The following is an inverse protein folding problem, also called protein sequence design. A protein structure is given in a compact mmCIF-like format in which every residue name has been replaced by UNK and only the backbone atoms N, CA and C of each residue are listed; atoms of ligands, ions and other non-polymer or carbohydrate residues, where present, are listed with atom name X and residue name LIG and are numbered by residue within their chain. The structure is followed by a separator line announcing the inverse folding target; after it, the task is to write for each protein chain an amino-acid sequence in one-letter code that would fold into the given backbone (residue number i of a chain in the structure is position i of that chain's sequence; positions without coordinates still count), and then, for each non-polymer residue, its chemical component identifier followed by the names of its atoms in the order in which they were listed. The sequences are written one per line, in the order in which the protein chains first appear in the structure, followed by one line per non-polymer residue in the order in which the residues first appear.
data_IF_936612807358
#
_entry.id   IF_936612807358
#
_cell.length_a   1.000
_cell.length_b   1.000
_cell.length_c   1.000
_cell.angle_alpha   90.00
_cell.angle_beta   90.00
_cell.angle_gamma   90.00
#
_symmetry.space_group_name_H-M   'P 1'
#
loop_
_entity.id
_entity.type
_entity.pdbx_description
1 polymer ?
#
# COMPACT_ATOMS: atom_id res chain seq x y z
N UNK A 1 -21.35 -10.08 10.70
CA UNK A 1 -20.72 -11.34 9.67
C UNK A 1 -19.08 -11.78 8.95
N UNK A 2 -19.04 -12.73 9.27
CA UNK A 2 -17.38 -13.51 8.97
C UNK A 2 -17.40 -13.17 8.17
N UNK A 3 -16.18 -12.33 7.74
CA UNK A 3 -16.15 -12.09 6.59
C UNK A 3 -14.94 -13.05 6.18
N UNK A 4 -14.20 -13.90 6.47
CA UNK A 4 -13.03 -14.93 6.58
C UNK A 4 -14.56 -16.38 5.59
N UNK A 5 -15.24 -16.45 6.56
CA UNK A 5 -16.59 -17.75 6.29
C UNK A 5 -16.90 -16.76 4.35
N UNK A 6 -17.00 -15.71 4.26
CA UNK A 6 -17.75 -14.81 2.87
C UNK A 6 -16.53 -15.18 2.05
N UNK A 7 -14.77 -15.37 2.11
CA UNK A 7 -14.04 -15.33 1.46
C UNK A 7 -13.64 -16.14 0.69
N UNK A 8 -13.87 -17.36 1.88
CA UNK A 8 -13.40 -19.21 1.52
C UNK A 8 -14.37 -20.13 1.56
N UNK A 9 -15.39 -19.88 1.59
CA UNK A 9 -16.88 -20.38 1.78
C UNK A 9 -16.84 -20.57 -0.09
N UNK A 10 -17.31 -22.44 0.40
CA UNK A 10 -18.03 -22.99 -1.09
C UNK A 10 -18.85 -21.81 -1.65
N UNK A 11 -19.21 -21.71 -2.95
CA UNK A 11 -20.37 -20.92 -3.52
C UNK A 11 -21.61 -21.60 -3.23
N UNK A 12 -22.19 -21.58 -2.36
CA UNK A 12 -23.93 -21.77 -1.78
C UNK A 12 -24.47 -20.36 -2.18
N UNK A 13 -25.95 -20.43 -2.30
CA UNK A 13 -26.59 -19.16 -2.50
C UNK A 13 -26.37 -18.30 -1.57
N UNK A 14 -26.81 -19.12 -0.11
CA UNK A 14 -26.91 -18.24 0.71
C UNK A 14 -25.80 -17.63 1.11
N UNK A 15 -24.38 -17.94 0.82
CA UNK A 15 -23.13 -17.03 0.76
C UNK A 15 -23.16 -15.91 -0.73
N UNK A 16 -23.47 -16.54 -1.41
CA UNK A 16 -23.86 -15.42 -2.88
C UNK A 16 -24.51 -14.21 -2.02
N UNK A 17 -25.62 -14.84 -1.40
CA UNK A 17 -26.36 -13.69 -1.27
C UNK A 17 -25.72 -12.66 0.02
N UNK A 18 -24.95 -13.43 1.02
CA UNK A 18 -23.99 -12.35 2.18
C UNK A 18 -23.53 -11.67 1.25
N UNK A 19 -22.00 -12.07 0.08
CA UNK A 19 -21.55 -10.81 -0.31
C UNK A 19 -21.87 -10.50 -1.20
N UNK A 20 -23.30 -10.74 -1.76
CA UNK A 20 -24.23 -8.93 -2.63
C UNK A 20 -24.49 -8.23 -1.49
N UNK A 21 -24.55 -8.50 -0.16
CA UNK A 21 -25.29 -7.63 0.86
C UNK A 21 -24.03 -6.78 1.02
N UNK A 22 -22.46 -7.17 1.41
CA UNK A 22 -21.23 -7.02 1.94
C UNK A 22 -20.99 -5.98 0.40
N UNK A 23 -21.17 -6.12 -0.81
CA UNK A 23 -21.05 -5.40 -1.69
C UNK A 23 -21.57 -4.18 -2.12
N UNK A 24 -22.93 -4.36 -1.63
CA UNK A 24 -23.94 -2.98 -1.84
C UNK A 24 -23.85 -2.31 -0.45
N UNK A 25 -23.53 -3.04 0.96
CA UNK A 25 -22.86 -1.89 1.98
C UNK A 25 -21.75 -1.43 1.57
N UNK A 26 -20.71 -1.56 1.43
CA UNK A 26 -19.69 -1.16 0.59
C UNK A 26 -19.84 -0.20 -0.15
N UNK A 27 -20.69 -0.71 -1.22
CA UNK A 27 -21.29 0.54 -1.80
C UNK A 27 -22.06 2.23 -1.56
N UNK A 28 -22.90 1.67 -0.54
CA UNK A 28 -23.74 2.29 0.64
C UNK A 28 -22.97 3.28 1.31
N UNK A 29 -21.72 3.19 1.15
CA UNK A 29 -20.68 4.14 1.93
C UNK A 29 -20.43 5.54 1.50
N UNK A 30 -20.80 6.85 2.24
CA UNK A 30 -20.92 8.14 1.43
C UNK A 30 -19.50 8.13 1.06
N UNK A 31 -18.26 7.72 1.62
CA UNK A 31 -16.75 7.87 1.37
C UNK A 31 -16.27 6.87 1.35
N UNK A 32 -15.01 6.70 0.43
CA UNK A 32 -14.14 5.19 0.14
C UNK A 32 -12.80 5.59 0.57
N UNK A 33 -11.93 5.22 1.00
CA UNK A 33 -10.30 5.09 0.59
C UNK A 33 -9.89 4.66 -0.45
N UNK A 34 -9.09 5.83 -1.93
CA UNK A 34 -8.58 5.03 -2.58
C UNK A 34 -7.39 4.43 -2.25
N UNK A 35 -6.65 4.59 -1.34
CA UNK A 35 -5.08 3.95 -0.91
C UNK A 35 -5.48 3.28 0.38
N UNK A 36 -5.15 2.19 0.29
CA UNK A 36 -5.36 1.29 1.73
C UNK A 36 -3.47 0.94 2.09
N UNK A 37 -3.07 1.37 3.58
CA UNK A 37 -1.83 0.93 3.81
C UNK A 37 -2.59 -0.39 5.15
N UNK A 38 -1.51 -0.73 5.05
CA UNK A 38 -1.80 -1.82 6.15
C UNK A 38 -0.11 -2.14 7.01
N UNK A 39 0.10 -1.84 8.88
CA UNK A 39 1.18 -1.96 9.27
C UNK A 39 1.49 -3.33 9.23
N UNK A 40 2.19 -4.29 9.84
CA UNK A 40 2.33 -5.77 10.16
C UNK A 40 3.13 -5.79 11.10
N UNK A 41 2.63 -6.56 12.70
CA UNK A 41 3.46 -6.12 13.33
C UNK A 41 5.00 -7.33 13.14
N UNK A 42 6.39 -6.81 13.04
CA UNK A 42 7.42 -7.49 13.12
C UNK A 42 7.54 -9.48 13.99
N UNK A 43 7.01 -9.04 15.41
CA UNK A 43 6.97 -10.40 16.29
C UNK A 43 5.91 -10.52 16.53
N UNK A 44 5.22 -11.24 16.85
CA UNK A 44 4.18 -11.35 17.47
C UNK A 44 2.94 -12.51 17.06
N UNK A 45 2.37 -13.28 17.65
CA UNK A 45 1.68 -14.19 17.83
C UNK A 45 0.40 -13.60 17.23
N UNK A 46 0.38 -13.26 15.99
CA UNK A 46 -1.06 -13.06 15.79
C UNK A 46 -1.88 -14.00 14.84
N UNK A 47 -2.34 -14.63 15.87
CA UNK A 47 -3.66 -15.98 16.37
C UNK A 47 -4.53 -15.61 14.57
N UNK A 48 -4.17 -16.24 13.75
CA UNK A 48 -5.19 -15.76 12.63
C UNK A 48 -4.37 -15.06 11.25
N UNK A 49 -3.04 -14.75 11.41
CA UNK A 49 -2.69 -13.32 10.42
C UNK A 49 -1.29 -14.29 10.09
N UNK A 50 -0.36 -15.39 10.79
CA UNK A 50 0.91 -15.60 10.65
C UNK A 50 0.80 -16.58 9.28
N UNK A 51 0.38 -16.87 8.64
CA UNK A 51 0.41 -17.22 7.08
C UNK A 51 0.51 -16.52 6.15
N UNK A 52 -0.03 -15.33 5.96
CA UNK A 52 0.21 -14.21 4.73
C UNK A 52 0.78 -13.42 4.40
N UNK A 53 1.79 -12.94 5.48
CA UNK A 53 2.92 -11.61 5.18
C UNK A 53 3.85 -11.63 5.97
N UNK A 54 4.09 -12.59 6.84
CA UNK A 54 5.09 -12.29 7.81
C UNK A 54 6.12 -13.14 7.27
N UNK A 55 6.98 -12.24 6.81
CA UNK A 55 8.61 -12.69 6.05
C UNK A 55 9.21 -11.89 6.84
N UNK A 56 10.04 -12.00 7.59
CA UNK A 56 11.37 -11.97 8.25
C UNK A 56 12.41 -11.25 7.13
N UNK A 57 12.10 -9.59 6.74
CA UNK A 57 12.37 -9.09 5.62
C UNK A 57 14.10 -8.37 5.95
N UNK A 58 15.02 -9.11 6.22
CA UNK A 58 16.72 -8.95 6.24
C UNK A 58 17.27 -8.80 5.04
N UNK A 59 16.83 -8.96 4.05
CA UNK A 59 17.52 -8.73 2.57
C UNK A 59 16.56 -8.52 1.49
N UNK A 60 17.34 -7.60 0.85
CA UNK A 60 16.50 -7.43 -1.06
C UNK A 60 16.02 -8.79 -1.48
N UNK A 61 16.68 -10.02 -1.15
CA UNK A 61 16.59 -10.80 -2.35
C UNK A 61 15.60 -11.42 -1.63
N UNK A 62 15.42 -11.79 -0.02
CA UNK A 62 14.09 -12.37 0.63
C UNK A 62 12.79 -11.48 0.65
N UNK A 63 13.16 -10.17 0.34
CA UNK A 63 12.12 -9.31 -0.34
C UNK A 63 11.81 -9.56 -1.69
N UNK A 64 12.47 -10.26 -2.82
CA UNK A 64 12.07 -10.17 -3.92
C UNK A 64 11.69 -11.80 -4.01
N UNK A 65 11.85 -12.83 -3.19
CA UNK A 65 11.23 -14.27 -2.99
C UNK A 65 10.08 -13.69 -2.21
N UNK A 66 9.66 -13.50 -1.40
CA UNK A 66 8.53 -12.80 -0.71
C UNK A 66 7.97 -11.97 -1.56
N UNK A 67 8.15 -11.08 -2.83
CA UNK A 67 7.46 -10.40 -3.29
C UNK A 67 6.59 -11.43 -4.32
N UNK A 68 7.17 -12.48 -4.79
CA UNK A 68 7.08 -13.50 -5.98
C UNK A 68 5.93 -14.41 -5.52
N UNK A 69 6.61 -14.63 -3.99
CA UNK A 69 5.27 -16.02 -3.03
C UNK A 69 3.68 -15.06 -3.15
N UNK A 70 3.95 -13.74 -2.93
CA UNK A 70 2.55 -12.80 -2.24
C UNK A 70 2.00 -12.92 -4.03
N UNK A 71 2.79 -12.27 -4.80
CA UNK A 71 1.90 -12.21 -5.74
C UNK A 71 1.28 -13.38 -6.84
N UNK A 72 2.16 -14.80 -6.77
CA UNK A 72 1.84 -16.15 -6.70
C UNK A 72 0.62 -16.58 -5.98
N UNK A 73 0.92 -16.06 -4.68
CA UNK A 73 -0.87 -16.28 -3.61
C UNK A 73 -1.70 -15.90 -3.55
N UNK A 74 -1.61 -14.29 -4.08
CA UNK A 74 -2.78 -13.83 -4.62
C UNK A 74 -3.49 -14.16 -5.75
N UNK A 75 -2.60 -14.22 -6.98
CA UNK A 75 -3.17 -14.91 -8.51
C UNK A 75 -3.65 -16.16 -8.62
N UNK A 76 -3.32 -17.29 -7.24
CA UNK A 76 -3.90 -18.59 -7.02
C UNK A 76 -5.13 -18.28 -5.67
N UNK A 77 -5.57 -16.94 -5.20
CA UNK A 77 -6.19 -17.05 -4.43
C UNK A 77 -7.78 -16.79 -4.97
N UNK A 78 -8.65 -17.42 -4.51
CA UNK A 78 -9.66 -18.07 -5.42
C UNK A 78 -10.82 -16.74 -4.50
N UNK A 79 -10.17 -16.33 -3.66
CA UNK A 79 -10.79 -14.27 -3.00
C UNK A 79 -10.85 -13.51 -4.25
N UNK A 80 -9.22 -13.39 -4.14
CA UNK A 80 -9.08 -12.76 -5.63
C UNK A 80 -9.67 -13.06 -6.87
N UNK A 81 -9.53 -14.36 -7.41
CA UNK A 81 -10.45 -14.27 -8.57
C UNK A 81 -11.45 -14.04 -8.27
N UNK A 82 -12.82 -14.07 -7.17
CA UNK A 82 -14.17 -13.88 -7.35
C UNK A 82 -14.56 -12.26 -7.31
N UNK A 83 -13.48 -11.73 -6.52
CA UNK A 83 -13.36 -10.15 -6.14
C UNK A 83 -13.05 -9.61 -7.55
N UNK A 84 -12.59 -10.23 -8.29
CA UNK A 84 -12.37 -9.96 -9.97
C UNK A 84 -13.60 -10.86 -11.23
N UNK A 85 -14.76 -11.06 -10.52
CA UNK A 85 -15.05 -11.71 -11.59
C UNK A 85 -14.92 -12.67 -12.30
N UNK A 86 -13.94 -14.06 -11.18
CA UNK A 86 -13.54 -14.88 -12.28
C UNK A 86 -12.37 -14.69 -13.63
N UNK A 87 -12.33 -13.50 -13.72
CA UNK A 87 -11.33 -13.25 -14.44
C UNK A 87 -9.72 -13.17 -13.28
N UNK A 88 -8.51 -13.25 -14.02
CA UNK A 88 -7.33 -12.96 -13.57
C UNK A 88 -7.11 -11.70 -13.56
N UNK A 89 -6.77 -11.09 -12.27
CA UNK A 89 -6.73 -9.47 -12.19
C UNK A 89 -5.40 -9.08 -12.87
N UNK A 90 -5.05 -8.23 -13.27
CA UNK A 90 -3.87 -7.65 -13.44
C UNK A 90 -3.36 -6.71 -12.40
N UNK A 91 -2.38 -8.11 -11.28
CA UNK A 91 -2.20 -7.65 -9.97
C UNK A 91 -0.20 -7.16 -10.06
N UNK A 92 0.37 -6.10 -10.12
CA UNK A 92 0.87 -5.16 -9.67
C UNK A 92 1.52 -5.54 -8.31
N UNK A 93 2.66 -5.91 -8.52
CA UNK A 93 3.33 -5.92 -6.83
C UNK A 93 4.71 -5.46 -6.65
N UNK A 94 5.18 -4.37 -6.47
CA UNK A 94 6.25 -3.46 -6.17
C UNK A 94 7.26 -3.69 -4.85
N UNK A 95 8.08 -3.82 -5.11
CA UNK A 95 9.31 -3.46 -3.70
C UNK A 95 9.64 -2.41 -3.68
N UNK A 96 9.12 -1.44 -2.43
CA UNK A 96 9.14 -0.36 -2.99
C UNK A 96 10.46 0.49 -2.78
N UNK A 97 11.70 -0.40 -3.08
CA UNK A 97 13.12 -0.32 -3.48
C UNK A 97 13.07 1.75 -3.85
N UNK A 98 12.83 3.10 -3.69
CA UNK A 98 13.16 3.96 -4.11
C UNK A 98 14.59 3.95 -4.94
N UNK A 99 15.59 3.18 -4.64
CA UNK A 99 16.68 3.73 -5.08
C UNK A 99 16.38 3.35 -6.48
N UNK A 100 15.61 2.37 -6.93
CA UNK A 100 15.58 1.87 -8.71
C UNK A 100 14.97 2.79 -9.34
N UNK A 101 13.80 3.19 -8.82
CA UNK A 101 13.48 4.77 -10.04
C UNK A 101 13.91 6.06 -9.57
N UNK A 102 14.84 5.88 -8.59
CA UNK A 102 15.68 7.51 -8.51
C UNK A 102 17.00 7.56 -10.06
N UNK A 103 16.85 6.77 -10.48
CA UNK A 103 17.80 6.21 -11.78
C UNK A 103 17.28 6.39 -13.00
N UNK A 104 16.44 6.63 -12.82
CA UNK A 104 15.02 6.63 -14.14
C UNK A 104 14.59 8.11 -14.17
N UNK A 105 14.06 8.83 -12.84
CA UNK A 105 13.95 10.31 -12.88
C UNK A 105 14.85 11.25 -13.18
N UNK A 106 15.99 10.35 -12.84
CA UNK A 106 17.42 11.47 -13.15
C UNK A 106 18.02 11.39 -14.39
N UNK A 107 17.67 10.73 -15.33
CA UNK A 107 18.13 10.84 -17.20
C UNK A 107 17.29 11.30 -17.93
N UNK A 108 16.04 11.32 -17.12
CA UNK A 108 14.73 11.41 -18.09
C UNK A 108 15.43 12.58 -19.41
N UNK A 109 16.73 13.66 -19.01
CA UNK A 109 16.87 14.83 -19.76
C UNK A 109 17.99 14.52 -20.95
N UNK A 110 17.82 12.64 -21.35
CA UNK A 110 18.60 12.30 -22.58
C UNK A 110 17.75 10.94 -23.21
N UNK A 111 16.65 11.72 -24.31
CA UNK A 111 16.06 11.13 -24.92
C UNK A 111 16.79 9.33 -25.29
N UNK A 112 16.34 8.28 -25.15
CA UNK A 112 15.72 7.30 -25.81
C UNK A 112 15.08 6.45 -24.60
N UNK A 113 13.63 6.25 -25.42
CA UNK A 113 12.64 5.58 -24.51
C UNK A 113 12.27 3.97 -25.02
N UNK A 114 12.89 3.01 -24.13
CA UNK A 114 13.01 1.78 -24.48
C UNK A 114 11.55 1.22 -23.84
N UNK A 115 11.03 0.71 -24.94
CA UNK A 115 9.47 -0.34 -25.11
C UNK A 115 7.86 0.14 -24.65
N UNK A 116 7.72 1.31 -25.67
CA UNK A 116 6.16 1.77 -25.77
C UNK A 116 5.25 0.60 -26.26
N UNK A 117 5.47 -0.76 -26.01
CA UNK A 117 4.31 -1.86 -26.40
C UNK A 117 4.32 -2.59 -25.38
N UNK A 118 3.86 -2.48 -23.88
CA UNK A 118 3.04 -2.96 -22.86
C UNK A 118 2.39 -1.99 -22.90
N UNK A 119 0.90 -2.46 -23.31
CA UNK A 119 -0.48 -1.83 -23.24
C UNK A 119 -0.73 -1.16 -22.09
N UNK A 120 -0.95 0.49 -22.26
CA UNK A 120 -1.18 0.96 -21.45
C UNK A 120 -2.78 0.60 -20.56
N UNK A 121 -2.81 -0.71 -20.25
CA UNK A 121 -3.65 -0.71 -19.11
C UNK A 121 -3.40 -0.83 -17.83
N UNK A 122 -4.08 0.22 -17.18
CA UNK A 122 -3.77 0.79 -15.44
C UNK A 122 -3.97 -0.64 -14.99
N UNK A 123 -3.25 -0.97 -13.93
CA UNK A 123 -2.91 -2.48 -12.97
C UNK A 123 -4.54 -2.85 -12.24
N UNK A 124 -5.28 -3.56 -12.01
CA UNK A 124 -6.30 -3.94 -11.49
C UNK A 124 -6.24 -3.99 -9.92
N UNK A 125 -5.36 -3.95 -9.10
CA UNK A 125 -4.40 -4.11 -8.19
C UNK A 125 -3.35 -3.69 -8.15
N UNK A 126 -2.65 -2.64 -7.15
CA UNK A 126 -1.21 -2.50 -7.15
C UNK A 126 -0.82 -2.92 -5.36
N UNK A 127 -0.12 -2.99 -5.33
CA UNK A 127 0.55 -3.46 -3.73
C UNK A 127 1.94 -2.90 -3.81
N UNK A 128 2.08 -2.40 -3.28
CA UNK A 128 3.71 -1.51 -2.63
C UNK A 128 3.66 -2.36 -1.31
N UNK A 129 5.28 -3.22 -1.39
CA UNK A 129 5.56 -3.05 -0.15
C UNK A 129 6.94 -2.88 0.70
N UNK A 130 7.02 -2.23 1.56
CA UNK A 130 7.11 -1.12 2.25
C UNK A 130 8.63 -1.68 3.03
N UNK A 131 9.59 -1.39 3.06
CA UNK A 131 10.52 -2.24 4.50
C UNK A 131 11.15 -0.57 5.26
N UNK A 132 11.76 -0.65 6.47
CA UNK A 132 11.95 0.38 7.52
C UNK A 132 13.15 1.51 6.60
N UNK A 133 13.90 1.17 5.12
CA UNK A 133 14.97 1.45 4.55
C UNK A 133 14.23 2.55 3.69
N UNK A 134 12.82 2.50 3.47
CA UNK A 134 12.46 3.43 2.47
C UNK A 134 11.40 4.72 3.29
N UNK A 135 11.84 4.73 4.54
CA UNK A 135 10.90 5.43 5.70
C UNK A 135 12.30 7.35 5.62
N UNK A 136 12.69 7.28 7.19
CA UNK A 136 13.66 8.18 7.37
C UNK A 136 15.33 8.11 7.02
N UNK A 137 15.47 6.96 6.34
CA UNK A 137 16.90 6.87 5.80
C UNK A 137 16.68 6.56 4.05
N UNK A 138 15.44 7.03 3.65
CA UNK A 138 15.33 7.13 2.25
C UNK A 138 15.46 8.63 2.13
N UNK A 139 14.46 9.60 3.10
CA UNK A 139 15.11 10.97 3.25
C UNK A 139 15.88 11.44 3.53
N UNK A 140 17.02 10.77 4.74
CA UNK A 140 18.32 11.30 4.51
C UNK A 140 18.71 11.31 3.62
N UNK A 141 18.79 10.50 2.77
CA UNK A 141 19.51 9.85 1.33
C UNK A 141 19.06 10.99 0.81
N UNK A 142 17.77 11.18 0.18
CA UNK A 142 17.36 11.98 -0.79
C UNK A 142 18.13 13.69 -0.08
N UNK A 143 17.84 13.96 1.07
CA UNK A 143 18.54 15.18 1.18
C UNK A 143 20.05 15.24 0.50
N UNK A 144 20.81 14.33 0.94
CA UNK A 144 22.20 14.20 0.72
C UNK A 144 22.40 14.41 -0.92
N UNK A 145 21.82 13.78 -1.39
CA UNK A 145 21.30 13.98 -2.79
C UNK A 145 21.29 15.08 -3.32
N UNK A 146 20.28 16.07 -3.01
CA UNK A 146 19.99 16.98 -2.76
C UNK A 146 20.79 18.40 -2.89
N UNK A 147 21.41 18.27 -1.90
CA UNK A 147 22.82 18.65 -1.24
C UNK A 147 23.80 18.77 -2.12
N UNK A 148 24.00 17.72 -2.64
CA UNK A 148 25.26 17.24 -3.83
C UNK A 148 25.25 18.06 -5.20
N UNK A 149 23.66 17.76 -5.94
CA UNK A 149 22.94 18.65 -6.64
C UNK A 149 23.44 20.04 -6.57
N UNK A 150 23.17 21.01 -5.66
CA UNK A 150 23.19 22.05 -5.33
C UNK A 150 24.72 22.46 -5.32
N UNK A 151 25.39 21.61 -4.77
CA UNK A 151 26.88 22.11 -4.58
C UNK A 151 27.82 22.05 -5.79
N UNK A 152 27.40 20.71 -6.90
CA UNK A 152 27.68 20.86 -8.50
C UNK A 152 26.81 22.10 -9.09
N UNK A 153 26.23 23.32 -8.24
CA UNK A 153 25.20 23.94 -9.40
C UNK A 153 24.00 23.48 -10.64
N UNK A 154 23.87 22.15 -10.12
CA UNK A 154 22.73 21.08 -11.37
C UNK A 154 21.76 21.80 -10.95
N UNK A 155 21.29 22.20 -9.41
CA UNK A 155 20.55 22.09 -9.07
C UNK A 155 20.59 23.86 -7.78
N UNK A 156 19.38 24.65 -8.08
CA UNK A 156 19.09 25.93 -7.94
C UNK A 156 19.11 25.30 -5.93
N UNK A 157 19.57 26.14 -5.10
CA UNK A 157 18.88 25.63 -3.55
C UNK A 157 17.63 26.49 -3.58
N UNK A 158 17.08 27.29 -4.09
CA UNK A 158 15.66 28.11 -4.39
C UNK A 158 14.64 27.32 -5.21
N UNK A 159 15.25 26.42 -6.10
CA UNK A 159 14.41 25.35 -6.81
C UNK A 159 13.82 23.76 -5.88
N UNK A 160 14.48 23.75 -4.82
CA UNK A 160 14.12 23.00 -3.63
C UNK A 160 12.52 23.18 -2.74
N UNK A 161 11.51 23.05 -3.20
CA UNK A 161 10.00 23.35 -2.59
C UNK A 161 9.75 22.04 -2.45
N UNK A 162 8.37 22.13 -2.25
CA UNK A 162 7.71 20.62 -1.20
C UNK A 162 7.46 20.19 -2.42
N UNK A 163 7.17 20.52 -3.55
CA UNK A 163 6.33 20.26 -4.89
C UNK A 163 7.17 19.10 -5.34
N UNK A 164 8.52 19.84 -5.54
CA UNK A 164 9.82 18.78 -5.75
C UNK A 164 10.35 18.22 -5.01
N UNK A 165 10.14 17.90 -3.73
CA UNK A 165 10.17 17.00 -2.79
C UNK A 165 9.27 15.93 -2.73
N UNK A 166 8.26 15.99 -3.31
CA UNK A 166 6.72 15.35 -3.63
C UNK A 166 7.66 14.56 -4.45
N UNK A 167 7.61 14.88 -5.60
CA UNK A 167 7.88 14.26 -6.91
C UNK A 167 9.08 13.32 -6.52
N UNK A 168 10.34 14.03 -5.79
CA UNK A 168 11.22 13.24 -5.82
C UNK A 168 10.80 11.86 -5.25
N UNK A 169 10.11 12.07 -3.86
CA UNK A 169 9.31 10.67 -3.16
C UNK A 169 8.27 10.05 -3.84
N UNK A 170 7.78 10.23 -4.79
CA UNK A 170 6.28 9.56 -5.48
C UNK A 170 6.58 8.08 -5.60
N UNK A 171 5.85 7.60 -5.12
CA UNK A 171 5.83 5.80 -5.29
C UNK A 171 6.25 5.32 -6.82
N UNK A 172 7.01 4.58 -6.65
CA UNK A 172 7.94 4.34 -8.28
C UNK A 172 6.58 3.86 -9.03
N UNK A 173 5.28 3.25 -8.35
CA UNK A 173 4.45 3.17 -9.60
C UNK A 173 3.13 4.43 -9.70
N UNK A 174 3.28 5.52 -9.21
CA UNK A 174 3.17 6.94 -9.46
C UNK A 174 1.72 7.03 -8.52
N UNK A 175 1.72 5.67 -6.96
CA UNK A 175 0.80 5.81 -6.83
C UNK A 175 0.35 6.86 -5.36
N UNK A 176 -0.86 7.22 -5.27
CA UNK A 176 -1.25 8.22 -3.89
C UNK A 176 -0.94 7.50 -2.57
N UNK A 177 -1.03 8.68 -1.82
CA UNK A 177 -0.43 8.25 -0.30
C UNK A 177 -2.09 8.09 0.30
N UNK A 178 -1.49 7.00 0.85
CA UNK A 178 -2.76 6.11 1.58
C UNK A 178 -3.68 6.97 2.54
N UNK A 179 -4.94 6.96 2.27
CA UNK A 179 -6.30 7.49 2.78
C UNK A 179 -6.52 7.31 4.22
N UNK A 180 -6.23 5.76 4.21
CA UNK A 180 -6.63 5.02 5.68
C UNK A 180 -5.69 4.04 5.42
N UNK A 181 -5.38 3.88 7.04
CA UNK A 181 -3.85 2.72 7.33
C UNK A 181 -4.57 2.04 8.79
N UNK A 182 -4.28 1.01 8.59
CA UNK A 182 -4.54 0.07 9.41
C UNK A 182 -3.04 -0.25 10.77
N UNK A 183 -3.40 -0.29 12.05
CA UNK A 183 -2.56 -0.29 12.49
C UNK A 183 -2.84 -0.89 13.59
N UNK A 184 -2.15 -2.02 14.34
CA UNK A 184 -2.50 -3.38 14.71
C UNK A 184 -2.30 -2.79 16.53
N UNK A 185 -3.09 -3.67 17.29
CA UNK A 185 -3.32 -2.99 18.38
C UNK A 185 -1.52 -2.84 19.48
N UNK A 186 -0.61 -3.98 19.24
CA UNK A 186 0.46 -4.14 19.61
C UNK A 186 1.23 -2.63 19.20
N UNK A 187 0.74 -2.42 18.48
CA UNK A 187 1.83 -0.85 18.24
C UNK A 187 1.37 0.30 18.57
N UNK A 188 2.16 0.89 19.96
CA UNK A 188 1.67 1.78 20.56
C UNK A 188 2.17 3.25 20.02
N UNK A 189 2.63 3.13 18.65
CA UNK A 189 2.93 4.00 17.57
C UNK A 189 3.09 3.72 16.15
N UNK A 190 2.90 4.47 15.33
CA UNK A 190 3.07 4.84 14.31
C UNK A 190 4.74 4.24 13.29
N UNK A 191 5.43 3.10 13.25
CA UNK A 191 6.97 2.84 13.48
C UNK A 191 6.54 4.01 12.43
N UNK A 192 8.16 4.75 12.06
CA UNK A 192 9.12 5.50 11.52
C UNK A 192 8.62 5.33 9.70
N UNK A 193 7.42 5.24 9.33
CA UNK A 193 7.46 4.77 8.03
C UNK A 193 6.24 4.68 7.27
N UNK A 194 6.68 5.48 6.21
CA UNK A 194 7.03 6.59 5.66
C UNK A 194 6.59 7.83 6.07
N UNK A 195 7.43 8.51 6.71
CA UNK A 195 6.64 9.94 7.67
C UNK A 195 5.86 10.34 6.22
N UNK A 196 6.48 11.21 4.88
CA UNK A 196 6.11 11.55 3.87
C UNK A 196 4.66 11.07 3.73
N UNK A 197 4.44 10.62 3.58
CA UNK A 197 3.24 9.63 2.68
C UNK A 197 2.24 9.82 3.57
N UNK A 198 2.59 9.61 4.71
CA UNK A 198 1.33 9.19 6.13
C UNK A 198 0.53 10.78 6.49
N UNK A 199 1.02 11.83 6.14
CA UNK A 199 0.59 13.33 6.26
C UNK A 199 -0.76 13.54 6.07
N UNK A 200 -1.20 12.59 5.87
CA UNK A 200 -2.95 13.31 5.42
C UNK A 200 -3.66 11.88 5.78
N UNK A 201 -2.97 10.69 6.31
CA UNK A 201 -3.25 9.59 6.21
C UNK A 201 -4.29 9.18 7.62
N UNK A 202 -5.71 8.66 7.68
CA UNK A 202 -6.22 8.67 8.98
C UNK A 202 -5.86 6.89 9.43
N UNK A 203 -5.66 6.83 10.57
CA UNK A 203 -4.97 5.90 11.37
C UNK A 203 -6.67 5.06 12.28
N UNK A 204 -6.45 4.13 11.53
CA UNK A 204 -7.42 3.24 12.38
C UNK A 204 -6.76 2.32 13.31
N UNK A 205 -7.14 1.97 14.68
CA UNK A 205 -6.14 0.78 15.41
C UNK A 205 -7.36 -0.42 15.23
N UNK A 206 -6.70 -1.34 15.03
CA UNK A 206 -7.08 -2.39 15.06
C UNK A 206 -7.29 -3.08 16.42
N UNK A 207 -8.24 -2.75 17.70
CA UNK A 207 -8.50 -3.11 18.92
C UNK A 207 -8.69 -4.56 19.34
N UNK A 208 -8.66 -5.44 20.33
CA UNK A 208 -8.55 -6.68 21.06
C UNK A 208 -10.21 -6.72 20.81
N UNK A 209 -11.18 -5.95 20.03
CA UNK A 209 -12.16 -6.39 20.27
C UNK A 209 -12.95 -6.51 18.69
N UNK A 210 -11.83 -6.71 17.64
CA UNK A 210 -12.43 -7.01 16.51
C UNK A 210 -12.07 -8.93 16.80
N UNK A 211 -12.96 -9.28 15.96
CA UNK A 211 -12.52 -10.65 15.76
C UNK A 211 -12.10 -11.50 14.62
N UNK A 212 -11.69 -10.50 13.99
CA UNK A 212 -11.22 -11.11 12.69
C UNK A 212 -10.39 -10.14 11.81
N UNK A 213 -9.69 -9.95 10.91
CA UNK A 213 -8.54 -9.34 9.95
C UNK A 213 -9.91 -8.52 8.85
N UNK A 214 -11.13 -9.44 8.47
CA UNK A 214 -12.27 -8.80 7.91
C UNK A 214 -13.35 -8.02 8.45
N UNK A 215 -13.44 -8.59 10.16
CA UNK A 215 -14.70 -7.42 10.51
C UNK A 215 -13.28 -6.03 11.18
N UNK A 216 -12.07 -5.78 11.64
CA UNK A 216 -11.55 -5.25 11.05
C UNK A 216 -11.75 -3.76 10.56
N UNK A 217 -11.42 -4.62 9.00
CA UNK A 217 -11.32 -3.25 7.71
C UNK A 217 -13.00 -3.15 7.67
N UNK A 218 -14.19 -3.78 7.80
CA UNK A 218 -15.31 -3.52 7.41
C UNK A 218 -15.76 -2.31 8.87
N UNK A 219 -15.13 -2.19 10.28
CA UNK A 219 -14.65 -1.56 11.18
C UNK A 219 -14.50 0.01 10.87
N UNK A 220 -12.84 -0.31 10.12
CA UNK A 220 -12.26 1.05 9.95
C UNK A 220 -12.94 1.43 8.45
N UNK A 221 -13.34 0.90 7.50
CA UNK A 221 -14.08 1.51 6.03
C UNK A 221 -15.63 2.13 6.99
N UNK A 222 -15.82 1.76 7.74
CA UNK A 222 -17.16 2.28 8.75
C UNK A 222 -16.47 3.38 8.95
N UNK A 223 -15.56 3.76 9.75
CA UNK A 223 -15.22 4.68 10.85
C UNK A 223 -14.66 5.54 9.75
N UNK A 224 -13.85 5.42 8.55
CA UNK A 224 -13.39 6.16 7.96
C UNK A 224 -14.25 7.08 6.90
N UNK A 225 -16.06 6.36 6.82
CA UNK A 225 -16.59 6.81 6.16
C UNK A 225 -17.85 8.24 6.72
N UNK A 226 -17.20 8.23 8.14
CA UNK A 226 -17.76 9.50 8.90
C UNK A 226 -16.72 10.56 9.08
N UNK A 227 -15.14 10.29 8.17
CA UNK A 227 -14.75 11.24 8.77
C UNK A 227 -14.72 12.74 8.06
N UNK A 228 -14.56 13.66 8.37
CA UNK A 228 -14.66 15.37 7.96
C UNK A 228 -12.80 15.48 7.87
N UNK A 229 -12.64 15.43 6.52
CA UNK A 229 -10.93 16.05 6.54
C UNK A 229 -11.35 17.58 6.17
N UNK A 230 -11.38 18.55 7.05
CA UNK A 230 -10.91 19.70 7.00
C UNK A 230 -9.57 20.66 6.44
N UNK A 231 -8.44 20.10 6.11
CA UNK A 231 -7.68 20.26 4.97
C UNK A 231 -7.26 21.89 5.90
N UNK A 232 -7.08 22.25 6.80
CA UNK A 232 -6.92 23.75 7.44
C UNK A 232 -7.97 24.88 7.09
N UNK A 233 -9.24 24.62 6.75
CA UNK A 233 -10.56 25.22 6.88
C UNK A 233 -10.95 25.57 8.10
#
# INVERSE_FOLDING_TARGET
MDVQELLLGEDTVELADKRQQLSDFLLSLPQRPENFAVILPETGECAGVDRALSCDVGSVETLCATVGDIEHRLKQSKMVQRAFGGSMPNIVLESGSRATKRERNLTADTGTSPDSNRRDSKPDMHVSLWSHDDGFPALVELSKELAGRAKSGMLSSKSVDESFAATMLEDPAGHAHPDLMLLYDDLVCVPEFPPWQLQNTEVFQIGSAAKSLGDAVVRALTSYAKIEKRWGK
#
